data_IF_671221476232
#
_entry.id   IF_671221476232
#
_cell.length_a   1.000
_cell.length_b   1.000
_cell.length_c   1.000
_cell.angle_alpha   90.00
_cell.angle_beta   90.00
_cell.angle_gamma   90.00
#
_symmetry.space_group_name_H-M   'P 1'
#
loop_
_entity.id
_entity.type
_entity.pdbx_description
1 polymer ?
#
# COMPACT_ATOMS: atom_id res chain seq x y z
N UNK A 1 -9.77 8.14 -6.10
CA UNK A 1 -8.14 7.33 -6.51
C UNK A 1 -7.81 7.37 -7.79
N UNK A 2 -5.97 7.59 -7.42
CA UNK A 2 -5.38 8.18 -9.02
C UNK A 2 -4.23 7.17 -8.68
N UNK A 3 -3.70 6.17 -9.65
CA UNK A 3 -2.63 5.72 -9.76
C UNK A 3 -1.14 7.05 -10.54
N UNK A 4 -0.47 7.26 -9.48
CA UNK A 4 0.81 7.72 -9.57
C UNK A 4 1.90 7.32 -10.08
N UNK A 5 2.69 7.67 -11.67
CA UNK A 5 3.94 6.59 -11.40
C UNK A 5 4.55 7.87 -10.58
N UNK A 6 5.95 6.91 -9.71
CA UNK A 6 7.27 7.80 -8.80
C UNK A 6 8.17 7.10 -9.09
N UNK A 7 9.30 7.87 -9.05
CA UNK A 7 10.34 7.17 -9.10
C UNK A 7 11.00 6.49 -7.57
N UNK A 8 11.36 5.24 -7.75
CA UNK A 8 11.46 4.39 -6.16
C UNK A 8 12.16 5.22 -5.21
N UNK A 9 12.15 5.36 -3.98
CA UNK A 9 12.95 5.89 -3.23
C UNK A 9 14.35 4.75 -3.23
N UNK A 10 15.36 6.05 -3.15
CA UNK A 10 16.66 5.02 -3.15
C UNK A 10 16.94 4.35 -1.68
N UNK A 11 17.56 2.90 -1.81
CA UNK A 11 17.74 1.72 -1.06
C UNK A 11 16.11 1.03 -0.52
N UNK A 12 15.53 1.45 -1.15
CA UNK A 12 13.99 0.95 -0.42
C UNK A 12 14.17 -0.58 -0.42
N UNK A 13 14.44 -1.38 -1.14
CA UNK A 13 14.69 -2.55 -0.62
C UNK A 13 15.46 -2.87 0.71
N UNK A 14 17.01 -2.38 0.68
CA UNK A 14 17.66 -2.99 1.96
C UNK A 14 16.81 -2.27 3.17
N UNK A 15 16.22 -1.07 2.91
CA UNK A 15 15.58 -0.77 4.44
C UNK A 15 14.22 -1.50 4.76
N UNK A 16 13.38 -2.07 3.95
CA UNK A 16 12.30 -3.28 3.87
C UNK A 16 13.32 -4.67 4.59
N UNK A 17 14.35 -5.30 3.99
CA UNK A 17 15.38 -6.27 4.41
C UNK A 17 15.30 -5.80 5.67
N UNK A 18 15.64 -4.65 6.25
CA UNK A 18 16.38 -4.39 7.74
C UNK A 18 15.15 -4.77 8.32
N UNK A 19 13.95 -4.04 8.13
CA UNK A 19 12.92 -4.48 8.73
C UNK A 19 12.24 -5.26 8.44
N UNK A 20 12.96 -6.88 7.99
CA UNK A 20 12.22 -7.84 8.23
C UNK A 20 11.03 -8.07 7.45
N UNK A 21 10.68 -6.57 6.22
CA UNK A 21 9.31 -7.36 5.74
C UNK A 21 10.41 -7.68 4.02
N UNK A 22 10.57 -9.07 3.90
CA UNK A 22 10.93 -9.34 2.24
C UNK A 22 9.56 -9.64 1.63
N UNK A 23 8.28 -9.90 1.61
CA UNK A 23 7.73 -10.42 1.02
C UNK A 23 7.25 -9.05 -0.30
N UNK A 24 8.32 -8.20 -0.36
CA UNK A 24 8.55 -7.19 -1.87
C UNK A 24 8.74 -8.27 -2.99
N UNK A 25 9.39 -9.31 -2.21
CA UNK A 25 9.83 -10.55 -3.38
C UNK A 25 9.19 -11.94 -3.04
N UNK A 26 8.27 -11.91 -3.78
CA UNK A 26 7.48 -13.61 -3.37
C UNK A 26 7.75 -14.45 -4.60
N UNK A 27 8.51 -15.59 -4.04
CA UNK A 27 8.84 -17.07 -4.95
C UNK A 27 9.33 -16.44 -6.04
N UNK A 28 10.75 -15.43 -5.77
CA UNK A 28 11.57 -15.17 -7.33
C UNK A 28 10.97 -13.70 -8.02
N UNK A 29 9.91 -13.59 -7.80
CA UNK A 29 9.69 -12.20 -8.35
C UNK A 29 8.72 -10.95 -7.49
N UNK A 30 9.36 -10.27 -8.19
CA UNK A 30 8.66 -8.86 -7.40
C UNK A 30 7.42 -8.93 -7.36
N UNK A 31 6.91 -8.86 -5.48
CA UNK A 31 5.19 -8.28 -5.22
C UNK A 31 4.79 -7.08 -5.12
N UNK A 32 5.93 -6.42 -4.65
CA UNK A 32 5.57 -4.92 -4.73
C UNK A 32 6.66 -4.40 -4.99
N UNK A 33 6.39 -3.23 -5.22
CA UNK A 33 7.29 -1.99 -5.86
C UNK A 33 7.42 -0.85 -5.64
N UNK A 34 8.12 0.13 -5.29
CA UNK A 34 7.82 1.47 -5.27
C UNK A 34 7.70 2.48 -6.48
N UNK A 35 7.49 1.74 -7.53
CA UNK A 35 7.25 2.65 -8.46
C UNK A 35 6.07 3.30 -9.15
N UNK A 36 4.89 3.36 -8.31
CA UNK A 36 3.78 4.08 -8.36
C UNK A 36 3.38 3.86 -6.21
N UNK A 37 2.64 5.25 -6.86
CA UNK A 37 1.27 5.01 -5.05
C UNK A 37 -0.08 6.21 -5.68
N UNK A 38 -0.99 5.63 -5.09
CA UNK A 38 -2.30 5.69 -5.30
C UNK A 38 -2.77 6.91 -4.25
N UNK A 39 -2.86 7.98 -4.87
CA UNK A 39 -3.43 9.48 -4.04
C UNK A 39 -4.86 9.62 -4.21
N UNK A 40 -5.41 9.89 -2.65
CA UNK A 40 -6.81 9.91 -2.32
C UNK A 40 -7.12 11.42 -2.14
N UNK A 41 -8.18 12.03 -2.04
CA UNK A 41 -8.60 13.18 -1.58
C UNK A 41 -8.97 12.43 -0.37
N UNK A 42 -8.86 13.87 0.92
CA UNK A 42 -9.70 13.70 2.51
C UNK A 42 -10.91 12.70 2.19
N UNK A 43 -12.12 12.94 1.25
CA UNK A 43 -13.61 12.74 1.24
C UNK A 43 -13.61 10.91 0.70
N UNK A 44 -12.44 10.93 -0.35
CA UNK A 44 -12.28 9.45 -0.60
C UNK A 44 -12.19 8.39 0.27
N UNK A 45 -10.92 9.22 1.18
CA UNK A 45 -10.56 8.50 2.77
C UNK A 45 -11.55 8.06 3.38
N UNK A 46 -12.49 9.06 3.74
CA UNK A 46 -13.52 8.93 4.84
C UNK A 46 -14.35 8.12 4.26
N UNK A 47 -14.96 7.83 2.73
CA UNK A 47 -16.17 7.04 2.36
C UNK A 47 -15.67 6.07 2.23
N UNK A 48 -13.71 5.63 2.60
CA UNK A 48 -13.13 4.04 2.60
C UNK A 48 -13.21 3.69 4.32
N UNK A 49 -13.14 4.77 4.74
CA UNK A 49 -13.23 4.40 6.43
C UNK A 49 -14.86 4.24 6.87
N UNK A 50 -15.68 5.36 6.89
CA UNK A 50 -17.17 4.51 6.87
C UNK A 50 -17.77 3.19 6.65
N UNK A 51 -17.45 3.04 5.10
CA UNK A 51 -17.32 1.74 3.91
C UNK A 51 -16.84 0.82 5.48
N UNK A 52 -15.58 0.61 5.65
CA UNK A 52 -14.84 -0.65 6.60
C UNK A 52 -15.34 -0.39 8.08
N UNK A 53 -16.17 0.46 8.59
CA UNK A 53 -16.70 0.57 9.59
C UNK A 53 -18.05 -0.31 9.62
N UNK A 54 -18.84 -0.14 8.85
CA UNK A 54 -20.34 -0.97 8.42
C UNK A 54 -20.34 -2.15 8.02
N UNK A 55 -18.77 -2.83 7.39
CA UNK A 55 -18.58 -3.90 7.21
C UNK A 55 -18.16 -4.67 8.70
N UNK A 56 -17.31 -3.71 9.36
CA UNK A 56 -16.94 -4.41 10.22
C UNK A 56 -17.93 -4.69 11.50
N UNK A 57 -18.70 -3.90 11.83
CA UNK A 57 -20.12 -3.98 12.72
C UNK A 57 -20.87 -5.26 11.81
N UNK A 58 -21.08 -5.49 11.06
CA UNK A 58 -21.50 -7.08 10.31
C UNK A 58 -21.02 -7.90 10.77
N UNK A 59 -19.68 -8.14 11.09
CA UNK A 59 -19.04 -9.38 11.50
C UNK A 59 -18.51 -9.45 12.69
N UNK A 60 -19.05 -8.43 13.90
CA UNK A 60 -18.75 -8.08 15.18
C UNK A 60 -20.86 -9.41 15.99
#
# INVERSE_FOLDING_TARGET
>A
MRREAVAPRPGWQSKLDQLGFDYYMLDGKAYWTEQACYAFTSHEVDQLEAATETLHDLCL
#
